data_IF_176271405872
#
_entry.id   IF_176271405872
#
_cell.length_a   1.000
_cell.length_b   1.000
_cell.length_c   1.000
_cell.angle_alpha   90.00
_cell.angle_beta   90.00
_cell.angle_gamma   90.00
#
_symmetry.space_group_name_H-M   'P 1'
#
loop_
_entity.id
_entity.type
_entity.pdbx_description
1 polymer ?
#
# COMPACT_ATOMS: atom_id res chain seq x y z
N UNK A 1 -15.89 9.10 -4.07
CA UNK A 1 -15.17 9.02 -4.83
C UNK A 1 -15.09 8.57 -6.50
N UNK A 2 -16.51 8.01 -6.28
CA UNK A 2 -16.56 7.31 -7.84
C UNK A 2 -17.06 8.34 -8.52
N UNK A 3 -17.89 9.43 -8.55
CA UNK A 3 -18.15 10.36 -9.26
C UNK A 3 -17.14 11.12 -9.68
N UNK A 4 -16.25 11.51 -9.29
CA UNK A 4 -14.78 12.08 -9.68
C UNK A 4 -14.08 11.19 -10.72
N UNK A 5 -14.36 10.03 -10.76
CA UNK A 5 -13.59 9.01 -11.32
C UNK A 5 -14.30 8.87 -13.03
N UNK A 6 -15.16 9.11 -13.08
CA UNK A 6 -16.20 9.52 -14.37
C UNK A 6 -15.74 10.76 -15.05
N UNK A 7 -15.22 11.87 -14.33
CA UNK A 7 -15.38 13.31 -14.77
C UNK A 7 -13.84 13.43 -15.36
N UNK A 8 -13.00 12.50 -15.77
CA UNK A 8 -11.91 12.65 -16.21
C UNK A 8 -12.12 11.95 -17.87
N UNK A 9 -12.33 12.82 -19.04
CA UNK A 9 -12.33 11.76 -20.27
C UNK A 9 -11.32 11.41 -20.63
N UNK A 10 -10.09 10.59 -19.66
CA UNK A 10 -8.98 10.16 -20.07
C UNK A 10 -9.03 8.82 -20.52
N UNK A 11 -8.93 8.41 -21.95
CA UNK A 11 -9.17 7.21 -22.78
C UNK A 11 -8.56 5.45 -22.10
N UNK A 12 -7.62 6.10 -20.94
CA UNK A 12 -6.93 4.79 -20.01
C UNK A 12 -6.77 4.75 -18.79
N UNK A 13 -7.50 3.67 -17.98
CA UNK A 13 -7.64 3.73 -16.56
C UNK A 13 -6.29 3.81 -16.11
N UNK A 14 -5.15 3.21 -16.47
CA UNK A 14 -4.03 3.81 -16.27
C UNK A 14 -3.62 5.55 -15.39
N UNK A 15 -3.95 5.85 -16.61
CA UNK A 15 -4.00 7.62 -16.87
C UNK A 15 -4.87 8.19 -15.66
N UNK A 16 -6.01 7.89 -15.62
CA UNK A 16 -6.73 8.29 -14.47
C UNK A 16 -6.54 7.57 -13.00
N UNK A 17 -5.53 6.80 -12.87
CA UNK A 17 -5.21 6.13 -11.25
C UNK A 17 -3.74 7.18 -11.10
N UNK A 18 -3.31 7.96 -12.37
CA UNK A 18 -2.00 8.15 -12.13
C UNK A 18 -2.31 9.60 -11.48
N UNK A 19 -3.49 10.18 -12.08
CA UNK A 19 -4.28 11.70 -11.88
C UNK A 19 -4.91 11.29 -10.18
N UNK A 20 -5.47 10.70 -9.98
CA UNK A 20 -5.65 11.19 -9.08
C UNK A 20 -4.52 10.30 -8.07
N UNK A 21 -3.61 9.71 -8.11
CA UNK A 21 -2.23 9.78 -7.29
C UNK A 21 -1.90 10.78 -7.24
N UNK A 22 -1.83 11.76 -7.93
CA UNK A 22 -1.30 13.03 -8.16
C UNK A 22 -2.20 13.97 -7.68
N UNK A 23 -3.38 13.66 -7.87
CA UNK A 23 -4.16 14.75 -7.45
C UNK A 23 -4.26 14.52 -5.62
N UNK A 24 -4.01 12.97 -5.09
CA UNK A 24 -3.92 12.31 -3.68
C UNK A 24 -2.95 13.51 -3.03
N UNK A 25 -1.48 13.20 -3.42
CA UNK A 25 -0.51 13.65 -3.20
C UNK A 25 -0.25 15.48 -3.20
N UNK A 26 -1.11 15.99 -4.05
CA UNK A 26 -1.32 17.45 -4.14
C UNK A 26 -2.39 18.12 -3.02
N UNK A 27 -3.10 17.29 -2.38
CA UNK A 27 -4.15 17.78 -1.58
C UNK A 27 -3.96 17.90 -0.31
N UNK A 28 -3.01 17.55 0.55
CA UNK A 28 -2.30 17.44 2.04
C UNK A 28 -0.92 17.67 1.93
N UNK A 29 -0.74 18.34 2.95
CA UNK A 29 0.53 18.41 3.35
C UNK A 29 1.36 17.30 3.93
N UNK A 30 1.45 15.55 3.65
CA UNK A 30 2.26 14.68 3.86
C UNK A 30 3.48 14.87 4.09
N UNK A 31 4.13 14.44 5.10
CA UNK A 31 4.85 14.22 5.67
C UNK A 31 5.97 13.00 4.12
N UNK A 32 7.77 13.33 4.36
CA UNK A 32 8.08 12.23 3.13
C UNK A 32 7.69 10.61 3.33
N UNK A 33 7.91 10.51 5.11
CA UNK A 33 7.68 8.98 5.04
C UNK A 33 5.87 9.00 4.66
N UNK A 34 4.88 9.44 4.95
CA UNK A 34 3.35 9.35 4.70
C UNK A 34 3.57 9.40 3.21
N UNK A 35 4.27 10.50 2.34
CA UNK A 35 4.21 10.11 0.63
C UNK A 35 4.62 8.67 0.16
N UNK A 36 5.99 8.29 1.14
CA UNK A 36 6.43 6.78 0.72
C UNK A 36 5.67 5.71 0.61
N UNK A 37 4.64 5.73 1.60
CA UNK A 37 3.64 5.00 1.84
C UNK A 37 2.44 4.54 1.29
N UNK A 38 1.85 5.96 0.93
CA UNK A 38 1.13 5.83 -0.08
C UNK A 38 1.37 5.96 -1.09
N UNK A 39 2.61 6.10 -1.21
CA UNK A 39 2.96 5.92 -2.88
C UNK A 39 3.13 3.76 -3.13
N UNK A 40 3.73 3.62 -2.10
CA UNK A 40 3.96 1.92 -1.84
C UNK A 40 2.02 1.36 -1.94
N UNK A 41 1.10 1.91 -1.48
CA UNK A 41 0.07 1.47 -0.98
C UNK A 41 -1.15 1.92 -2.34
N UNK A 42 -0.87 2.91 -2.92
CA UNK A 42 -1.23 3.19 -4.33
C UNK A 42 -1.11 2.25 -5.30
N UNK A 43 0.27 1.87 -5.38
CA UNK A 43 1.20 1.02 -5.96
C UNK A 43 0.65 -0.40 -6.52
N UNK A 44 0.09 -0.90 -4.54
CA UNK A 44 -0.25 -2.26 -4.89
C UNK A 44 -2.16 -1.88 -5.31
N UNK A 45 -2.60 -1.06 -4.86
CA UNK A 45 -4.06 -0.83 -5.59
C UNK A 45 -3.65 -0.92 -7.06
N UNK A 46 -3.44 -0.06 -7.67
CA UNK A 46 -2.73 0.24 -9.35
C UNK A 46 -2.71 -1.42 -9.69
N UNK A 47 -2.12 -2.13 -9.09
CA UNK A 47 -1.34 -3.44 -9.55
C UNK A 47 -2.77 -4.20 -9.33
N UNK A 48 -4.04 -4.56 -8.05
CA UNK A 48 -4.85 -4.99 -7.95
C UNK A 48 -6.26 -4.59 -9.12
N UNK A 49 -6.08 -3.43 -9.77
CA UNK A 49 -7.33 -2.59 -10.06
C UNK A 49 -6.65 -3.56 -11.79
N UNK A 50 -5.42 -3.14 -11.88
CA UNK A 50 -5.12 -4.06 -12.96
C UNK A 50 -5.29 -5.56 -13.52
N UNK A 51 -5.04 -6.10 -12.83
CA UNK A 51 -5.56 -7.90 -12.55
C UNK A 51 -7.22 -8.13 -13.18
N UNK A 52 -7.81 -7.17 -11.88
CA UNK A 52 -9.45 -6.88 -11.95
C UNK A 52 -9.92 -6.99 -12.94
N UNK A 53 -9.17 -5.73 -13.82
CA UNK A 53 -9.66 -5.13 -15.26
C UNK A 53 -8.73 -6.47 -16.82
N UNK A 54 -7.81 -6.75 -16.30
CA UNK A 54 -7.69 -7.92 -17.53
C UNK A 54 -8.53 -9.06 -17.19
N UNK A 55 -8.82 -9.60 -15.99
CA UNK A 55 -9.93 -10.45 -15.30
C UNK A 55 -11.06 -10.07 -16.10
N UNK A 56 -11.47 -8.98 -16.08
CA UNK A 56 -12.66 -8.77 -16.51
C UNK A 56 -12.69 -8.30 -18.38
N UNK A 57 -11.99 -8.90 -19.24
CA UNK A 57 -11.50 -8.45 -20.35
C UNK A 57 -11.40 -6.91 -20.93
N UNK A 58 -11.21 -6.04 -19.97
CA UNK A 58 -11.22 -5.23 -20.29
C UNK A 58 -12.29 -4.26 -20.93
N UNK A 59 -13.45 -5.07 -20.36
CA UNK A 59 -14.69 -4.24 -20.42
C UNK A 59 -15.20 -3.87 -19.00
N UNK A 60 -15.83 -2.45 -19.22
CA UNK A 60 -16.27 -1.61 -18.29
C UNK A 60 -17.14 -2.27 -17.45
N UNK A 61 -18.49 -2.69 -18.45
CA UNK A 61 -19.67 -3.35 -17.76
C UNK A 61 -19.41 -4.65 -16.82
N UNK A 62 -18.31 -5.03 -17.63
CA UNK A 62 -17.61 -6.69 -16.66
C UNK A 62 -17.54 -6.33 -15.91
N UNK A 63 -16.60 -5.51 -15.51
CA UNK A 63 -15.60 -4.89 -14.22
C UNK A 63 -16.49 -4.20 -13.52
N UNK A 64 -17.24 -3.67 -13.78
CA UNK A 64 -18.04 -2.89 -12.83
C UNK A 64 -19.04 -4.16 -11.80
N UNK A 65 -19.39 -4.73 -12.73
CA UNK A 65 -20.54 -5.70 -12.65
C UNK A 65 -19.59 -6.93 -11.20
N UNK A 66 -18.79 -7.19 -11.64
CA UNK A 66 -17.64 -8.27 -10.63
C UNK A 66 -17.30 -7.70 -9.89
N UNK A 67 -16.84 -6.69 -9.57
CA UNK A 67 -16.35 -5.44 -8.77
C UNK A 67 -16.29 -4.85 -8.13
N UNK A 68 -18.31 -4.47 -8.23
CA UNK A 68 -19.12 -3.33 -7.55
C UNK A 68 -18.46 -3.70 -6.07
N UNK A 69 -18.82 -5.10 -5.10
CA UNK A 69 -18.13 -4.86 -4.21
C UNK A 69 -17.19 -4.47 -3.68
N UNK A 70 -16.11 -4.71 -3.98
CA UNK A 70 -14.60 -4.49 -4.28
C UNK A 70 -14.35 -3.21 -4.50
N UNK A 71 -14.95 -2.88 -5.66
CA UNK A 71 -14.57 -1.05 -5.57
C UNK A 71 -15.82 -0.09 -4.54
N UNK A 72 -16.56 -0.59 -3.41
CA UNK A 72 -17.47 -0.47 -2.28
C UNK A 72 -16.94 -0.30 -1.74
N UNK A 73 -15.26 -1.05 -1.46
CA UNK A 73 -14.08 -1.58 -0.18
C UNK A 73 -13.87 -0.07 0.13
N UNK A 74 -13.60 0.31 1.42
CA UNK A 74 -12.76 0.78 1.77
C UNK A 74 -10.91 0.43 1.57
N UNK A 75 -10.61 1.70 1.05
CA UNK A 75 -9.09 1.35 0.92
C UNK A 75 -8.46 2.24 2.10
N UNK A 76 -7.96 1.59 3.16
CA UNK A 76 -6.90 1.99 4.44
C UNK A 76 -5.63 3.13 3.77
N UNK A 77 -5.67 4.52 3.65
CA UNK A 77 -4.92 5.64 3.60
C UNK A 77 -4.22 5.30 5.24
N UNK A 78 -2.72 5.11 5.30
CA UNK A 78 -2.36 4.50 6.54
C UNK A 78 -2.68 5.85 7.41
N UNK A 79 -3.79 5.84 8.43
CA UNK A 79 -3.31 6.51 9.54
C UNK A 79 -2.21 5.94 10.50
N UNK A 80 -1.24 7.17 10.68
CA UNK A 80 0.13 6.91 11.40
C UNK A 80 0.13 5.20 12.47
N UNK A 81 0.28 4.39 11.38
CA UNK A 81 0.22 3.09 12.41
C UNK A 81 1.47 2.73 13.28
N UNK A 82 1.80 3.75 13.95
CA UNK A 82 2.83 3.46 14.99
C UNK A 82 3.05 1.91 15.27
N UNK A 83 4.69 1.27 15.10
CA UNK A 83 4.86 0.11 15.41
C UNK A 83 4.38 -0.81 14.95
N UNK A 84 5.36 -1.27 13.71
CA UNK A 84 4.63 -2.48 13.36
C UNK A 84 5.68 -3.59 13.95
N UNK A 85 5.05 -4.51 14.96
CA UNK A 85 5.87 -5.27 15.99
C UNK A 85 6.29 -6.30 14.61
N UNK A 86 7.89 -5.93 14.90
CA UNK A 86 9.00 -7.71 14.01
C UNK A 86 8.57 -8.71 15.04
N UNK A 87 8.90 -9.69 14.79
CA UNK A 87 8.95 -11.36 15.40
C UNK A 87 8.86 -10.58 16.84
N UNK A 88 8.13 -11.12 17.90
CA UNK A 88 8.81 -11.03 18.83
C UNK A 88 10.12 -11.72 19.72
N UNK A 89 11.11 -10.89 20.02
CA UNK A 89 12.40 -11.15 20.29
C UNK A 89 12.31 -12.28 21.05
N UNK A 90 13.24 -13.42 21.39
CA UNK A 90 13.66 -14.23 22.11
C UNK A 90 13.60 -13.39 23.45
N UNK A 91 13.93 -13.81 24.72
CA UNK A 91 14.53 -13.52 25.99
C UNK A 91 16.12 -14.05 25.91
N UNK A 92 16.74 -13.30 26.22
CA UNK A 92 18.63 -13.43 25.93
C UNK A 92 18.39 -15.18 26.30
N UNK A 93 17.99 -15.77 27.48
CA UNK A 93 18.00 -16.70 28.18
C UNK A 93 17.24 -18.20 27.27
N UNK A 94 16.65 -17.72 26.68
CA UNK A 94 16.25 -18.19 25.52
C UNK A 94 16.70 -18.42 24.15
N UNK A 95 17.31 -17.53 24.14
CA UNK A 95 18.16 -17.56 22.45
C UNK A 95 18.46 -18.35 22.33
N UNK A 96 19.53 -19.14 21.01
CA UNK A 96 20.38 -19.75 20.90
C UNK A 96 21.78 -18.81 21.02
N UNK A 97 22.63 -19.82 21.40
CA UNK A 97 24.24 -19.38 21.66
C UNK A 97 24.90 -18.36 20.41
N UNK A 98 23.82 -18.50 19.20
CA UNK A 98 24.46 -17.69 17.96
C UNK A 98 23.98 -16.27 18.27
N UNK A 99 23.05 -16.25 18.41
CA UNK A 99 21.77 -15.37 18.82
C UNK A 99 22.64 -14.13 19.96
N UNK A 100 22.51 -14.97 21.02
CA UNK A 100 23.23 -14.40 22.00
C UNK A 100 24.99 -13.90 21.60
N UNK A 101 25.93 -14.27 21.08
CA UNK A 101 26.98 -14.02 20.44
C UNK A 101 26.64 -12.64 20.01
N UNK A 102 26.01 -12.25 18.52
CA UNK A 102 25.22 -11.38 18.17
C UNK A 102 24.94 -10.40 18.87
N UNK A 103 23.80 -10.65 19.86
CA UNK A 103 23.54 -9.30 21.20
C UNK A 103 24.22 -9.47 22.08
N UNK A 104 25.58 -9.71 21.83
CA UNK A 104 26.93 -9.20 22.95
C UNK A 104 27.55 -8.92 22.32
N UNK A 105 27.58 -8.45 20.68
CA UNK A 105 29.27 -7.97 20.13
C UNK A 105 29.81 -6.59 20.18
N UNK A 106 28.84 -5.96 20.79
CA UNK A 106 28.99 -4.51 21.23
C UNK A 106 29.96 -4.74 22.19
N UNK A 107 29.49 -5.12 23.15
CA UNK A 107 30.30 -5.43 24.78
C UNK A 107 31.77 -6.25 24.52
N UNK A 108 31.83 -7.42 23.78
CA UNK A 108 32.84 -7.89 23.84
C UNK A 108 34.12 -7.09 22.71
N UNK A 109 33.90 -6.07 21.81
CA UNK A 109 34.76 -5.63 20.52
C UNK A 109 35.32 -3.88 21.52
N UNK A 110 35.46 -3.83 22.65
CA UNK A 110 35.73 -3.37 23.94
C UNK A 110 36.86 -4.35 25.00
#
# INVERSE_FOLDING_TARGET
>A
MFDRVQSYDLPNLEEKLDSLRSHLLSSEDYTEEQIKTLKRNFSHFKSQIKQRWLKAHKKEDVFLKINHSWLEGTFEIPAISQNRPGRPSKLFNESSERTKRRKTEEVRSL
#
